data_IF_165878359608
#
_entry.id   IF_165878359608
#
_cell.length_a   1.000
_cell.length_b   1.000
_cell.length_c   1.000
_cell.angle_alpha   90.00
_cell.angle_beta   90.00
_cell.angle_gamma   90.00
#
_symmetry.space_group_name_H-M   'P 1'
#
loop_
_entity.id
_entity.type
_entity.pdbx_description
1 polymer ?
#
# COMPACT_ATOMS: atom_id res chain seq x y z
N UNK A 1 39.46 -40.54 46.12
CA UNK A 1 39.93 -39.61 45.88
C UNK A 1 39.44 -38.83 44.94
N UNK A 2 38.50 -37.67 45.22
CA UNK A 2 37.97 -36.67 43.74
C UNK A 2 38.49 -35.48 44.28
N UNK A 3 38.77 -35.11 42.83
CA UNK A 3 39.74 -33.77 42.54
C UNK A 3 38.46 -33.03 42.56
N UNK A 4 37.99 -31.89 43.76
CA UNK A 4 37.41 -30.87 43.23
C UNK A 4 37.77 -29.89 42.80
N UNK A 5 37.47 -29.20 41.35
CA UNK A 5 37.69 -28.23 40.46
C UNK A 5 37.21 -27.03 40.50
N UNK A 6 38.41 -26.22 41.36
CA UNK A 6 38.15 -25.02 42.10
C UNK A 6 37.35 -23.94 39.97
N UNK A 7 36.62 -23.35 40.00
CA UNK A 7 36.01 -22.69 39.02
C UNK A 7 36.42 -21.42 39.08
N UNK A 8 37.72 -21.00 38.69
CA UNK A 8 38.38 -19.28 38.88
C UNK A 8 36.51 -18.76 38.25
N UNK A 9 36.35 -17.77 39.28
CA UNK A 9 35.26 -16.56 38.91
C UNK A 9 36.19 -15.66 38.77
N UNK A 10 36.12 -15.22 37.48
CA UNK A 10 36.50 -13.67 36.72
C UNK A 10 35.85 -12.91 36.96
N UNK A 11 36.50 -11.47 37.62
CA UNK A 11 35.58 -10.53 37.80
C UNK A 11 35.87 -9.78 36.73
N UNK A 12 34.55 -9.48 35.97
CA UNK A 12 34.85 -8.71 34.87
C UNK A 12 34.83 -7.19 35.17
N UNK A 13 35.77 -6.20 34.57
CA UNK A 13 35.07 -5.08 34.91
C UNK A 13 34.01 -4.49 34.44
N UNK A 14 33.43 -3.29 34.81
CA UNK A 14 31.87 -2.80 33.85
C UNK A 14 32.46 -2.29 32.87
N UNK A 15 33.42 -1.69 32.63
CA UNK A 15 33.68 -1.45 31.46
C UNK A 15 33.85 -2.88 30.41
N UNK A 16 34.38 -4.06 30.49
CA UNK A 16 34.12 -4.98 29.66
C UNK A 16 33.10 -5.68 29.55
N UNK A 17 31.84 -5.33 30.37
CA UNK A 17 30.60 -6.13 30.62
C UNK A 17 29.86 -4.82 29.25
N UNK A 18 30.06 -3.93 29.74
CA UNK A 18 29.70 -2.82 28.65
C UNK A 18 30.19 -2.61 26.98
N UNK A 19 31.47 -3.17 26.83
CA UNK A 19 31.68 -4.01 25.60
C UNK A 19 31.19 -4.68 25.13
N UNK A 20 31.47 -5.92 25.98
CA UNK A 20 30.58 -7.11 25.28
C UNK A 20 28.73 -6.60 24.88
N UNK A 21 28.27 -6.06 25.81
CA UNK A 21 26.61 -5.91 25.35
C UNK A 21 26.70 -4.93 24.39
N UNK A 22 27.78 -4.08 23.79
CA UNK A 22 27.50 -3.07 22.50
C UNK A 22 28.11 -4.19 21.62
N UNK A 23 28.66 -4.78 21.69
CA UNK A 23 29.10 -6.01 20.36
C UNK A 23 28.00 -6.90 19.98
N UNK A 24 27.22 -7.05 21.00
CA UNK A 24 25.95 -7.87 21.19
C UNK A 24 24.81 -7.15 20.49
N UNK A 25 24.92 -6.25 20.24
CA UNK A 25 23.69 -5.30 19.52
C UNK A 25 23.85 -5.76 18.31
N UNK A 26 22.40 -6.02 17.50
CA UNK A 26 22.01 -6.45 16.18
C UNK A 26 22.66 -5.27 15.58
N UNK A 27 22.98 -5.46 14.09
CA UNK A 27 23.41 -4.31 13.37
C UNK A 27 22.57 -3.41 12.43
N UNK A 28 20.84 -4.05 13.03
CA UNK A 28 20.11 -3.16 12.10
C UNK A 28 19.24 -2.96 13.90
N UNK A 29 18.52 -1.81 13.61
CA UNK A 29 17.85 -1.33 14.83
C UNK A 29 16.91 -2.26 14.74
N UNK A 30 16.09 -2.80 15.97
CA UNK A 30 15.46 -3.23 16.73
C UNK A 30 13.73 -2.93 16.16
N UNK A 31 13.66 -1.97 16.37
CA UNK A 31 12.31 -1.02 15.69
C UNK A 31 13.21 -0.28 14.68
N UNK A 32 12.19 -0.58 13.34
CA UNK A 32 12.76 0.36 12.06
C UNK A 32 11.41 1.78 12.80
N UNK A 33 12.55 3.12 11.73
CA UNK A 33 11.69 4.23 12.28
C UNK A 33 10.10 4.02 11.85
N UNK A 34 9.63 4.65 12.39
CA UNK A 34 7.90 4.45 12.27
C UNK A 34 7.76 5.03 10.83
N UNK A 35 7.68 4.72 9.69
CA UNK A 35 7.31 5.04 8.49
C UNK A 35 5.63 5.14 8.76
N UNK A 36 5.60 6.75 8.20
CA UNK A 36 3.95 6.88 8.38
C UNK A 36 4.38 6.65 6.61
N UNK A 37 2.89 5.79 6.69
CA UNK A 37 2.65 4.78 5.47
C UNK A 37 1.05 5.39 3.92
N UNK A 38 2.11 6.27 3.04
CA UNK A 38 0.97 7.11 2.71
C UNK A 38 -0.21 6.13 2.18
N UNK A 39 -1.40 6.45 1.95
CA UNK A 39 -2.40 5.81 1.14
C UNK A 39 -2.35 6.29 -0.14
N UNK A 40 -1.72 5.44 -0.84
CA UNK A 40 -1.55 5.66 -3.06
C UNK A 40 -2.70 4.88 -3.23
N UNK A 41 -3.41 5.99 -4.42
CA UNK A 41 -4.68 5.60 -5.38
C UNK A 41 -3.83 4.00 -5.90
N UNK A 42 -4.88 3.29 -6.18
CA UNK A 42 -4.82 2.56 -7.58
C UNK A 42 -4.17 3.02 -8.89
N UNK A 43 -3.40 2.60 -9.34
CA UNK A 43 -3.33 2.88 -10.83
C UNK A 43 -3.88 2.37 -11.94
N UNK A 44 -4.85 1.39 -11.56
CA UNK A 44 -6.37 1.02 -12.22
C UNK A 44 -6.77 2.50 -12.34
N UNK A 45 -7.13 3.15 -11.41
CA UNK A 45 -7.72 4.51 -11.41
C UNK A 45 -7.70 5.22 -12.61
N UNK A 46 -6.28 5.45 -12.56
CA UNK A 46 -5.36 6.59 -13.25
C UNK A 46 -5.69 6.52 -14.79
N UNK A 47 -6.25 7.56 -15.24
CA UNK A 47 -6.26 7.46 -16.94
C UNK A 47 -7.77 7.08 -17.23
N UNK A 48 -8.76 6.01 -16.08
CA UNK A 48 -9.44 5.64 -16.96
C UNK A 48 -10.99 6.25 -16.20
N UNK A 49 -10.88 6.99 -15.05
CA UNK A 49 -11.94 7.60 -14.20
C UNK A 49 -11.10 9.04 -14.28
N UNK A 50 -11.94 9.62 -14.08
CA UNK A 50 -12.35 11.94 -14.02
C UNK A 50 -12.88 12.53 -12.90
N UNK A 51 -12.40 12.80 -11.99
CA UNK A 51 -13.80 14.14 -11.18
C UNK A 51 -13.52 15.11 -11.74
N UNK A 52 -15.27 15.14 -12.03
CA UNK A 52 -15.77 16.93 -12.17
C UNK A 52 -15.34 17.81 -11.21
N UNK A 53 -16.14 18.99 -11.36
CA UNK A 53 -15.87 20.01 -10.75
C UNK A 53 -16.67 19.90 -9.51
N UNK A 54 -17.93 19.24 -9.80
CA UNK A 54 -19.32 18.71 -9.00
C UNK A 54 -18.73 17.49 -8.01
N UNK A 55 -17.70 17.35 -8.20
CA UNK A 55 -17.88 15.90 -7.13
C UNK A 55 -17.78 14.56 -7.38
N UNK A 56 -18.77 14.66 -8.64
CA UNK A 56 -19.09 13.46 -9.28
C UNK A 56 -17.82 12.94 -10.18
N UNK A 57 -18.03 11.50 -10.36
CA UNK A 57 -16.52 11.03 -11.21
C UNK A 57 -16.76 10.29 -12.21
N UNK A 58 -16.44 10.66 -13.13
CA UNK A 58 -16.72 10.21 -14.68
C UNK A 58 -16.40 9.09 -15.50
N UNK A 59 -16.67 8.43 -16.08
CA UNK A 59 -16.49 7.47 -16.48
C UNK A 59 -16.51 6.82 -18.12
N UNK A 60 -16.08 6.40 -18.86
CA UNK A 60 -16.60 5.90 -20.21
C UNK A 60 -17.21 4.39 -20.31
N UNK A 61 -18.37 4.89 -21.16
CA UNK A 61 -19.22 3.39 -21.05
C UNK A 61 -18.22 2.18 -22.12
N UNK A 62 -18.57 0.93 -21.32
CA UNK A 62 -18.06 -0.31 -21.68
C UNK A 62 -18.71 -0.92 -22.89
N UNK A 63 -17.89 -2.10 -23.68
CA UNK A 63 -18.36 -2.66 -24.92
C UNK A 63 -18.07 -2.27 -26.14
N UNK A 64 -17.51 -0.93 -26.23
CA UNK A 64 -17.35 -0.19 -27.82
C UNK A 64 -16.20 -0.56 -28.68
N UNK A 65 -14.91 -1.22 -27.99
CA UNK A 65 -13.95 -1.67 -28.77
C UNK A 65 -13.81 -2.77 -29.57
N UNK A 66 -14.32 -3.42 -29.21
CA UNK A 66 -14.28 -4.93 -30.36
C UNK A 66 -15.73 -5.25 -30.40
N UNK A 67 -16.18 -6.35 -31.18
CA UNK A 67 -17.45 -6.86 -31.90
C UNK A 67 -18.63 -5.41 -31.64
N UNK A 68 -18.41 -4.52 -32.47
CA UNK A 68 -19.37 -3.46 -32.19
C UNK A 68 -20.30 -3.51 -33.30
N UNK A 69 -20.01 -4.23 -34.50
CA UNK A 69 -20.58 -4.57 -35.48
C UNK A 69 -21.38 -4.89 -35.53
N UNK A 70 -21.56 -5.67 -34.50
CA UNK A 70 -23.27 -6.56 -33.76
C UNK A 70 -24.24 -5.72 -32.89
N UNK A 71 -23.60 -4.56 -32.74
CA UNK A 71 -24.58 -3.42 -32.10
C UNK A 71 -25.54 -2.89 -33.04
N UNK A 72 -26.43 -2.36 -32.75
CA UNK A 72 -27.46 -1.30 -33.43
C UNK A 72 -26.86 -0.70 -33.22
N UNK A 73 -27.13 0.44 -34.23
CA UNK A 73 -26.22 1.77 -34.34
C UNK A 73 -27.28 3.10 -33.37
N UNK A 74 -28.34 2.70 -32.76
CA UNK A 74 -28.92 3.50 -31.54
C UNK A 74 -27.93 2.90 -30.27
N UNK A 75 -27.70 1.66 -30.10
CA UNK A 75 -26.93 1.14 -28.97
C UNK A 75 -25.35 1.94 -29.22
N UNK A 76 -24.99 1.60 -30.68
CA UNK A 76 -23.34 2.52 -31.01
C UNK A 76 -23.75 3.84 -30.34
N UNK A 77 -24.46 4.82 -30.29
CA UNK A 77 -24.48 6.43 -30.25
C UNK A 77 -24.59 6.50 -28.78
N UNK A 78 -25.46 5.46 -28.12
CA UNK A 78 -25.05 5.81 -26.55
C UNK A 78 -24.07 5.31 -26.16
N UNK A 79 -23.22 4.56 -26.50
CA UNK A 79 -21.96 4.28 -25.70
C UNK A 79 -21.16 4.92 -26.09
N UNK A 80 -21.12 6.28 -27.09
CA UNK A 80 -20.04 7.78 -27.25
C UNK A 80 -19.91 7.94 -25.90
N UNK A 81 -21.33 8.27 -25.23
CA UNK A 81 -21.45 9.02 -24.39
C UNK A 81 -20.92 9.12 -23.07
N UNK A 82 -20.03 10.03 -22.13
CA UNK A 82 -19.31 9.26 -20.73
C UNK A 82 -20.82 8.90 -20.16
N UNK A 83 -20.55 8.65 -18.79
CA UNK A 83 -21.30 8.15 -17.72
C UNK A 83 -20.91 8.57 -16.59
N UNK A 84 -21.87 8.32 -15.29
CA UNK A 84 -21.49 8.67 -13.67
C UNK A 84 -20.47 7.34 -13.85
N UNK A 85 -20.14 7.44 -12.46
CA UNK A 85 -19.83 6.06 -11.69
C UNK A 85 -20.91 6.08 -10.80
N UNK A 86 -21.36 4.51 -10.79
CA UNK A 86 -22.37 4.56 -9.85
C UNK A 86 -22.41 4.78 -8.23
N UNK A 87 -23.11 4.98 -7.58
CA UNK A 87 -22.65 5.45 -6.01
C UNK A 87 -22.14 4.76 -5.21
N UNK A 88 -22.15 3.61 -5.50
CA UNK A 88 -21.74 2.51 -4.56
C UNK A 88 -20.11 2.26 -4.68
N UNK A 89 -19.94 2.28 -5.91
CA UNK A 89 -18.30 2.40 -6.35
C UNK A 89 -17.93 3.48 -6.15
N UNK A 90 -18.45 4.86 -6.55
CA UNK A 90 -17.87 6.01 -6.05
C UNK A 90 -17.33 6.26 -4.80
N UNK A 91 -18.41 5.68 -3.79
CA UNK A 91 -17.93 5.71 -2.15
C UNK A 91 -16.77 4.74 -1.74
N UNK A 92 -16.34 3.60 -2.28
CA UNK A 92 -15.58 2.79 -2.25
C UNK A 92 -14.50 3.68 -2.58
N UNK A 93 -14.25 4.00 -4.11
CA UNK A 93 -13.23 4.80 -4.89
C UNK A 93 -12.43 6.03 -4.03
N UNK A 94 -13.42 6.77 -3.58
CA UNK A 94 -13.45 7.81 -1.94
C UNK A 94 -12.55 7.66 -0.97
N UNK A 95 -12.85 6.17 -0.56
CA UNK A 95 -12.12 5.25 0.45
C UNK A 95 -10.36 5.28 0.03
N UNK A 96 -10.10 4.92 -0.97
CA UNK A 96 -9.04 4.06 -1.78
C UNK A 96 -8.14 5.65 -2.17
N UNK A 97 -8.82 6.92 -1.79
CA UNK A 97 -7.76 7.75 -2.19
C UNK A 97 -7.53 8.50 -3.63
N UNK A 98 -8.64 8.13 -4.27
CA UNK A 98 -8.89 8.52 -5.72
C UNK A 98 -9.63 9.85 -5.65
N UNK A 99 -10.37 10.40 -4.70
CA UNK A 99 -11.05 11.88 -4.85
C UNK A 99 -10.54 12.21 -3.79
N UNK A 100 -9.65 13.21 -3.20
CA UNK A 100 -10.26 13.98 -2.21
C UNK A 100 -10.90 15.26 -2.10
#
# INVERSE_FOLDING_TARGET
MVYFQLAQVRYITAKQRKRKLKSRKPMTPVVSKVKKIKIKGYSSFKGRFRVMNDGKIRRWKEGKRHNAFSKSKKSKRRLRQPGIVPLAYAKVMKKLNFCA
#
